data_IF_238358113101
#
_entry.id   IF_238358113101
#
_cell.length_a   1.000
_cell.length_b   1.000
_cell.length_c   1.000
_cell.angle_alpha   90.00
_cell.angle_beta   90.00
_cell.angle_gamma   90.00
#
_symmetry.space_group_name_H-M   'P 1'
#
loop_
_entity.id
_entity.type
_entity.pdbx_description
1 polymer ?
#
# COMPACT_ATOMS: atom_id res chain seq x y z
N UNK A 1 -2.02 16.41 12.60
CA UNK A 1 -0.87 15.92 13.48
C UNK A 1 -1.14 14.52 13.20
N UNK A 2 0.44 14.32 12.84
CA UNK A 2 0.61 12.38 12.79
C UNK A 2 0.89 11.62 14.12
N UNK A 3 0.02 10.85 14.14
CA UNK A 3 -0.17 9.74 14.75
C UNK A 3 0.55 8.53 14.13
N UNK A 4 1.00 7.83 14.88
CA UNK A 4 2.04 7.04 14.28
C UNK A 4 0.88 5.99 14.18
N UNK A 5 -0.33 5.82 14.57
CA UNK A 5 -1.08 4.47 14.70
C UNK A 5 -2.35 4.85 13.75
N UNK A 6 -3.04 6.03 14.17
CA UNK A 6 -4.22 6.43 13.42
C UNK A 6 -4.17 7.05 12.02
N UNK A 7 -2.88 8.52 11.98
CA UNK A 7 -2.62 9.17 10.53
C UNK A 7 -1.25 8.91 10.57
N UNK A 8 -0.15 7.90 10.19
CA UNK A 8 1.13 8.19 10.03
C UNK A 8 1.22 8.27 9.07
N UNK A 9 2.98 9.33 9.09
CA UNK A 9 3.24 10.21 7.84
C UNK A 9 3.36 9.36 6.28
N UNK A 10 3.79 8.27 6.33
CA UNK A 10 3.96 7.39 5.48
C UNK A 10 2.82 6.48 4.28
N UNK A 11 1.64 6.86 4.94
CA UNK A 11 0.47 6.98 4.75
C UNK A 11 -0.39 8.35 4.05
N UNK A 12 0.54 8.90 4.35
CA UNK A 12 -0.48 10.78 3.45
C UNK A 12 0.62 10.87 2.45
N UNK A 13 0.10 11.52 1.68
CA UNK A 13 1.07 11.97 -0.29
C UNK A 13 1.14 13.58 0.28
N UNK A 14 1.56 14.04 -0.49
CA UNK A 14 2.43 15.45 -0.44
C UNK A 14 1.12 16.10 -0.72
N UNK A 15 -0.61 15.59 -1.32
CA UNK A 15 -1.53 16.84 -1.37
C UNK A 15 -2.52 16.60 0.04
N UNK A 16 -1.88 15.90 1.01
CA UNK A 16 -2.55 15.55 2.38
C UNK A 16 -3.53 14.52 2.31
N UNK A 17 -3.83 13.53 1.27
CA UNK A 17 -4.86 12.55 0.71
C UNK A 17 -4.06 11.43 1.71
N UNK A 18 -4.53 10.72 2.33
CA UNK A 18 -4.60 9.58 3.51
C UNK A 18 -4.85 8.23 3.00
N UNK A 19 -3.73 7.23 2.53
CA UNK A 19 -4.15 5.88 1.80
C UNK A 19 -5.31 5.15 2.16
N UNK A 20 -6.45 5.53 3.69
CA UNK A 20 -6.84 4.79 3.84
C UNK A 20 -8.35 5.23 2.82
N UNK A 21 -8.70 6.50 2.66
CA UNK A 21 -9.95 7.10 2.32
C UNK A 21 -9.52 6.27 0.69
N UNK A 22 -8.35 5.95 0.29
CA UNK A 22 -8.40 5.23 -1.24
C UNK A 22 -8.58 3.82 -0.91
N UNK A 23 -8.55 3.20 -0.08
CA UNK A 23 -8.19 1.47 0.02
C UNK A 23 -9.52 1.24 0.45
N UNK A 24 -10.42 1.82 1.72
CA UNK A 24 -11.27 1.30 2.32
C UNK A 24 -12.39 0.35 1.53
N UNK A 25 -13.15 0.68 0.16
CA UNK A 25 -14.03 0.26 -0.40
C UNK A 25 -13.20 -0.88 -1.41
N UNK A 26 -11.83 -1.28 -1.36
CA UNK A 26 -10.81 -1.55 -2.01
C UNK A 26 -10.86 -3.44 -1.73
N UNK A 27 -10.70 -4.35 -2.62
CA UNK A 27 -10.64 -6.06 -2.30
C UNK A 27 -9.48 -5.83 -1.85
N UNK A 28 -9.49 -6.73 -0.57
CA UNK A 28 -8.15 -6.75 0.35
C UNK A 28 -6.82 -7.04 -0.19
N UNK A 29 -6.53 -7.63 -1.23
CA UNK A 29 -5.23 -8.31 -2.20
C UNK A 29 -4.88 -7.12 -2.98
N UNK A 30 -6.01 -5.65 -3.58
CA UNK A 30 -5.64 -4.55 -4.18
C UNK A 30 -5.05 -3.47 -3.35
N UNK A 31 -6.11 -3.40 -1.55
CA UNK A 31 -5.48 -2.67 -1.02
C UNK A 31 -4.57 -3.18 0.28
N UNK A 32 -4.23 -4.31 0.15
CA UNK A 32 -2.45 -4.55 0.59
C UNK A 32 -1.33 -3.97 -0.72
N UNK A 33 -2.13 -4.48 -1.77
CA UNK A 33 -0.71 -3.83 -2.98
C UNK A 33 -0.57 -2.32 -2.76
N UNK A 34 -1.82 -1.84 -2.73
CA UNK A 34 -1.49 0.07 -3.09
C UNK A 34 -0.98 0.39 -1.60
N UNK A 35 -1.56 -0.55 -0.02
CA UNK A 35 -0.67 -0.24 0.72
C UNK A 35 0.83 -0.11 0.59
N UNK A 36 1.63 -1.45 -0.22
CA UNK A 36 2.96 -1.20 -0.10
C UNK A 36 3.38 -0.47 -0.95
N UNK A 37 2.97 0.07 -2.26
CA UNK A 37 2.86 0.64 -3.55
C UNK A 37 3.26 2.00 -2.70
N UNK A 38 1.95 2.39 -2.43
CA UNK A 38 1.85 4.21 -1.46
C UNK A 38 3.55 3.95 -0.48
N UNK A 39 3.34 3.16 0.78
CA UNK A 39 4.54 3.73 1.51
C UNK A 39 6.29 2.74 0.99
N UNK A 40 6.51 2.28 -0.21
CA UNK A 40 7.76 2.36 -0.70
C UNK A 40 8.46 3.00 -0.84
N UNK A 41 9.71 3.18 -0.17
CA UNK A 41 10.82 3.90 0.50
C UNK A 41 10.26 4.95 1.46
N UNK A 42 8.75 5.32 1.38
CA UNK A 42 8.48 6.66 2.93
C UNK A 42 8.94 6.10 3.93
N UNK A 43 8.25 5.03 4.12
CA UNK A 43 8.71 4.06 5.70
C UNK A 43 10.02 3.93 6.12
N UNK A 44 10.94 3.19 5.30
CA UNK A 44 12.49 2.73 5.05
C UNK A 44 12.76 2.84 3.58
N UNK A 45 13.57 3.71 3.33
CA UNK A 45 14.21 3.82 1.91
C UNK A 45 14.55 2.18 1.57
N UNK A 46 15.39 1.46 2.44
CA UNK A 46 16.19 0.32 1.91
C UNK A 46 14.69 -1.01 1.68
N UNK A 47 13.48 -0.94 1.76
CA UNK A 47 12.76 -1.82 2.05
C UNK A 47 12.12 -1.37 0.67
N UNK A 48 12.28 -0.36 -0.01
CA UNK A 48 11.51 0.13 -1.29
C UNK A 48 11.28 -1.19 -2.40
N UNK A 49 12.16 -2.35 -2.96
CA UNK A 49 12.37 -2.80 -3.48
C UNK A 49 11.51 -4.31 -2.88
N UNK A 50 11.51 -4.46 -1.83
CA UNK A 50 10.36 -5.43 -1.04
C UNK A 50 9.19 -5.18 -0.73
N UNK A 51 9.09 -4.06 -1.00
CA UNK A 51 7.28 -3.27 -1.14
C UNK A 51 6.93 -3.61 -1.94
N UNK A 52 7.93 -3.46 -3.02
CA UNK A 52 7.42 -3.21 -4.65
C UNK A 52 6.91 -4.89 -4.67
N UNK A 53 7.96 -5.65 -4.36
CA UNK A 53 7.90 -6.89 -4.82
C UNK A 53 6.68 -7.67 -4.16
N UNK A 54 6.17 -6.98 -2.51
CA UNK A 54 4.76 -7.63 -2.06
C UNK A 54 3.78 -7.02 -2.88
N UNK A 55 3.99 -5.98 -2.91
CA UNK A 55 2.74 -5.22 -4.05
C UNK A 55 2.67 -6.40 -5.50
N UNK A 56 3.39 -6.47 -5.92
CA UNK A 56 3.69 -7.54 -7.23
C UNK A 56 3.29 -8.69 -6.76
N UNK A 57 3.33 -9.73 -6.13
CA UNK A 57 3.16 -10.68 -5.51
C UNK A 57 1.65 -10.99 -5.16
N UNK A 58 1.10 -9.89 -4.20
CA UNK A 58 -0.24 -9.45 -4.39
C UNK A 58 -1.37 -9.71 -5.40
N UNK A 59 -1.00 -8.83 -6.34
CA UNK A 59 -1.79 -8.68 -7.63
C UNK A 59 -1.50 -10.10 -8.75
N UNK A 60 -0.45 -10.29 -8.72
CA UNK A 60 -0.13 -11.87 -9.44
C UNK A 60 -1.00 -13.14 -9.03
N UNK A 61 -1.13 -12.95 -7.19
CA UNK A 61 -1.68 -14.08 -6.83
C UNK A 61 -3.52 -13.68 -7.11
N UNK A 62 -3.93 -12.41 -7.15
CA UNK A 62 -5.43 -12.15 -7.67
C UNK A 62 -5.40 -12.42 -8.32
N UNK A 63 -4.83 -12.37 -9.86
CA UNK A 63 -4.85 -12.37 -10.78
C UNK A 63 -5.15 -14.05 -11.21
N UNK A 64 -4.32 -15.01 -10.25
CA UNK A 64 -4.36 -16.18 -10.82
C UNK A 64 -5.79 -16.71 -10.01
N UNK A 65 -6.36 -16.34 -9.09
CA UNK A 65 -7.88 -16.37 -8.81
C UNK A 65 -8.38 -16.26 -9.95
N UNK A 66 -8.68 -15.43 -10.29
CA UNK A 66 -9.43 -14.69 -11.48
C UNK A 66 -9.45 -15.48 -12.65
N UNK A 67 -8.18 -15.63 -12.90
CA UNK A 67 -8.28 -16.48 -14.38
C UNK A 67 -8.38 -17.94 -14.39
N UNK A 68 -9.00 -18.78 -13.51
CA UNK A 68 -9.47 -19.91 -13.03
C UNK A 68 -10.51 -20.10 -13.77
#
# INVERSE_FOLDING_TARGET
MSNPVSHPSHYINANGVELIDIIDEMPFARASAMKYIFRAGKKNPEKELEDLQKAAWLIQREIAKLAK
#
